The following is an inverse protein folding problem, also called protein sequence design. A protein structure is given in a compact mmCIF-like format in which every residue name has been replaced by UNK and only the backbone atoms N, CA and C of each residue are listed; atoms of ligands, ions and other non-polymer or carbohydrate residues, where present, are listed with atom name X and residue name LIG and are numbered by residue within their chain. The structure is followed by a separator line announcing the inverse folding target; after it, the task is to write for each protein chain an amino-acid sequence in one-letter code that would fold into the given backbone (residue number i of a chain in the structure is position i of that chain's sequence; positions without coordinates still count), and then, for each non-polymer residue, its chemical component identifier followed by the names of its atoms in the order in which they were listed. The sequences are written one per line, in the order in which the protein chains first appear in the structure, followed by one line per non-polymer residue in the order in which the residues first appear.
data_IF_910278103061
#
_entry.id   IF_910278103061
#
_cell.length_a   1.000
_cell.length_b   1.000
_cell.length_c   1.000
_cell.angle_alpha   90.00
_cell.angle_beta   90.00
_cell.angle_gamma   90.00
#
_symmetry.space_group_name_H-M   'P 1'
#
loop_
_entity.id
_entity.type
_entity.pdbx_description
1 polymer ?
#
# COMPACT_ATOMS: atom_id res chain seq x y z
N UNK A 1 0.92 16.82 -5.71
CA UNK A 1 -0.11 17.08 -7.22
C UNK A 1 -0.02 15.46 -6.81
N UNK A 2 -1.04 14.70 -7.03
CA UNK A 2 -1.44 13.35 -7.52
C UNK A 2 -1.50 13.23 -9.35
N UNK A 3 -0.26 12.22 -9.17
CA UNK A 3 0.55 11.80 -10.27
C UNK A 3 -0.26 10.46 -11.02
N UNK A 4 -1.46 10.93 -12.05
CA UNK A 4 -2.07 9.42 -12.11
C UNK A 4 -1.46 9.04 -13.42
N UNK A 5 -1.57 8.12 -13.60
CA UNK A 5 -1.10 7.09 -15.04
C UNK A 5 -2.08 6.24 -15.87
N UNK A 6 -2.37 6.50 -16.94
CA UNK A 6 -3.85 6.45 -18.13
C UNK A 6 -2.61 5.13 -19.00
N UNK A 7 -3.15 3.81 -19.00
CA UNK A 7 -2.47 2.88 -19.66
C UNK A 7 -4.00 2.28 -20.42
N UNK A 8 -3.66 2.29 -21.78
CA UNK A 8 -5.08 2.06 -22.38
C UNK A 8 -4.42 2.24 -23.87
N UNK A 9 -4.59 1.35 -24.80
CA UNK A 9 -4.33 1.03 -26.27
C UNK A 9 -5.07 1.91 -27.14
N UNK A 10 -6.31 2.26 -27.05
CA UNK A 10 -7.13 2.85 -27.48
C UNK A 10 -7.27 4.25 -27.37
N UNK A 11 -6.44 4.85 -28.69
CA UNK A 11 -5.91 6.35 -28.71
C UNK A 11 -7.51 7.39 -28.19
N UNK A 12 -8.76 6.94 -28.92
CA UNK A 12 -9.92 7.59 -27.91
C UNK A 12 -10.47 7.54 -27.00
N UNK A 13 -10.71 6.32 -26.31
CA UNK A 13 -10.37 6.14 -24.85
C UNK A 13 -9.87 7.04 -23.69
N UNK A 14 -8.69 6.45 -24.83
CA UNK A 14 -7.36 7.49 -23.37
C UNK A 14 -7.63 8.70 -23.74
N UNK A 15 -7.67 9.77 -24.75
CA UNK A 15 -8.15 10.80 -24.93
C UNK A 15 -9.26 11.47 -24.16
N UNK A 16 -10.51 10.47 -23.84
CA UNK A 16 -11.63 10.79 -23.18
C UNK A 16 -11.10 10.78 -21.24
N UNK A 17 -10.52 9.57 -21.10
CA UNK A 17 -10.23 9.25 -19.78
C UNK A 17 -9.40 10.55 -19.16
N UNK A 18 -8.12 10.98 -19.82
CA UNK A 18 -7.43 11.83 -19.82
C UNK A 18 -8.18 13.47 -19.32
N UNK A 19 -8.99 13.92 -20.67
CA UNK A 19 -9.95 15.01 -20.53
C UNK A 19 -10.77 14.84 -19.26
N UNK A 20 -11.14 13.90 -18.90
CA UNK A 20 -12.29 13.49 -17.71
C UNK A 20 -11.11 13.62 -16.20
N UNK A 21 -10.48 13.25 -16.31
CA UNK A 21 -9.44 13.65 -15.30
C UNK A 21 -8.77 15.27 -14.98
N UNK A 22 -8.42 15.68 -16.33
CA UNK A 22 -8.51 17.14 -15.90
C UNK A 22 -8.88 18.11 -16.15
N UNK A 23 -10.47 18.05 -16.53
CA UNK A 23 -11.48 18.19 -16.06
C UNK A 23 -11.89 19.11 -14.65
N UNK A 24 -11.74 17.49 -14.11
CA UNK A 24 -12.55 16.98 -12.63
C UNK A 24 -11.30 18.07 -11.91
N UNK A 25 -10.16 17.75 -12.04
CA UNK A 25 -9.26 18.27 -10.47
C UNK A 25 -7.79 18.98 -11.44
N UNK A 26 -7.35 20.42 -11.91
CA UNK A 26 -6.42 21.33 -12.46
C UNK A 26 -4.97 20.21 -12.14
N UNK A 27 -5.06 20.12 -10.35
CA UNK A 27 -3.81 19.80 -9.73
C UNK A 27 -3.35 18.19 -10.28
N UNK A 28 -3.90 17.53 -10.62
CA UNK A 28 -3.89 15.91 -11.03
C UNK A 28 -3.17 16.19 -13.02
N UNK A 29 -1.87 15.36 -12.17
CA UNK A 29 -1.09 15.45 -13.66
C UNK A 29 -0.93 13.99 -13.60
N UNK A 30 -1.25 13.83 -15.25
CA UNK A 30 -2.10 12.66 -16.27
C UNK A 30 -1.12 12.52 -17.03
N UNK A 31 -0.52 11.53 -17.13
CA UNK A 31 0.31 10.62 -17.95
C UNK A 31 -0.56 9.52 -18.79
N UNK A 32 0.30 9.07 -20.03
CA UNK A 32 -0.23 8.55 -21.20
C UNK A 32 0.78 7.52 -21.62
N UNK A 33 0.48 6.11 -21.19
CA UNK A 33 0.67 5.01 -21.99
C UNK A 33 0.16 3.88 -23.25
N UNK A 34 0.50 3.75 -24.04
CA UNK A 34 -0.18 3.01 -25.05
C UNK A 34 -0.20 2.08 -25.30
N UNK A 35 0.79 1.39 -24.63
CA UNK A 35 0.52 -0.40 -24.09
C UNK A 35 0.66 -0.66 -22.56
N UNK A 36 1.16 -1.84 -22.58
CA UNK A 36 1.29 -2.18 -20.82
C UNK A 36 2.75 -2.39 -20.49
N UNK A 37 3.56 -2.25 -21.53
CA UNK A 37 5.23 -1.98 -21.54
C UNK A 37 5.48 -1.30 -21.16
N UNK A 38 5.32 0.02 -22.17
CA UNK A 38 5.45 1.69 -21.68
C UNK A 38 4.89 2.06 -20.76
N UNK A 39 3.35 1.72 -20.05
CA UNK A 39 2.81 1.73 -18.58
C UNK A 39 4.16 1.55 -17.59
N UNK A 40 4.25 -0.53 -17.67
CA UNK A 40 5.57 -0.53 -16.59
C UNK A 40 6.93 0.09 -16.93
N UNK A 41 7.22 0.49 -17.92
CA UNK A 41 8.85 1.27 -18.06
C UNK A 41 9.20 2.58 -17.43
N UNK A 42 7.22 3.35 -16.93
CA UNK A 42 7.37 4.41 -16.60
C UNK A 42 7.02 4.08 -15.15
N UNK A 43 6.36 3.25 -14.90
CA UNK A 43 5.93 3.03 -13.16
C UNK A 43 7.73 2.32 -12.45
N UNK A 44 8.33 1.75 -13.37
CA UNK A 44 9.69 1.26 -12.83
C UNK A 44 10.53 2.73 -13.03
N UNK A 45 10.11 3.74 -13.62
CA UNK A 45 10.92 4.96 -13.52
C UNK A 45 10.36 6.01 -12.67
N UNK A 46 9.20 5.99 -12.21
CA UNK A 46 8.82 7.19 -11.46
C UNK A 46 7.54 6.53 -10.88
N UNK A 47 7.39 8.06 -9.96
CA UNK A 47 6.02 6.96 -8.46
C UNK A 47 4.87 8.06 -9.51
N UNK A 48 4.07 7.04 -8.94
CA UNK A 48 2.54 7.27 -9.54
C UNK A 48 1.36 6.86 -8.34
N UNK A 49 0.73 8.31 -7.98
CA UNK A 49 0.01 8.13 -7.00
C UNK A 49 -1.56 6.71 -6.97
N UNK A 50 -1.93 6.97 -9.10
CA UNK A 50 -2.66 5.71 -8.92
C UNK A 50 -2.05 5.50 -10.68
N UNK A 51 -2.54 4.37 -10.73
CA UNK A 51 -2.70 3.80 -12.47
C UNK A 51 -4.07 3.20 -12.81
N UNK A 52 -4.17 3.63 -13.61
CA UNK A 52 -6.24 3.38 -14.43
C UNK A 52 -5.25 2.32 -15.66
N UNK A 53 -5.60 1.32 -16.02
CA UNK A 53 -5.42 0.04 -16.86
C UNK A 53 -5.96 -0.58 -17.45
N UNK A 54 -6.20 -0.39 -18.72
CA UNK A 54 -7.17 -0.98 -19.22
C UNK A 54 -6.63 -2.67 -19.41
N UNK A 55 -7.33 -3.89 -19.66
CA UNK A 55 -7.02 -5.00 -19.22
C UNK A 55 -6.69 -6.08 -20.57
N UNK A 56 -7.53 -5.67 -21.53
CA UNK A 56 -7.10 -6.34 -22.92
C UNK A 56 -6.12 -5.23 -23.75
N UNK A 57 -4.86 -5.31 -23.51
CA UNK A 57 -4.14 -4.51 -24.67
C UNK A 57 -3.07 -5.17 -25.66
N UNK A 58 -2.64 -4.88 -25.95
CA UNK A 58 -1.53 -5.75 -26.91
C UNK A 58 -0.13 -5.65 -25.95
N UNK A 59 0.83 -6.46 -26.74
CA UNK A 59 2.01 -6.86 -26.18
C UNK A 59 2.45 -6.88 -25.02
N UNK A 60 1.69 -6.63 -23.76
CA UNK A 60 1.21 -7.52 -22.37
C UNK A 60 -0.16 -6.90 -21.91
N UNK A 61 -0.64 -7.63 -21.68
CA UNK A 61 -2.18 -7.43 -21.20
C UNK A 61 -2.20 -6.23 -19.50
N UNK A 62 -2.84 -6.10 -19.10
CA UNK A 62 -3.75 -5.09 -17.88
C UNK A 62 -3.39 -5.59 -16.54
N UNK A 63 -3.50 -7.42 -16.31
CA UNK A 63 -3.55 -8.68 -15.69
C UNK A 63 -1.79 -8.40 -15.69
N UNK A 64 -0.96 -8.84 -16.49
CA UNK A 64 0.49 -8.56 -16.11
C UNK A 64 1.24 -7.48 -15.75
N UNK A 65 0.44 -6.40 -16.27
CA UNK A 65 0.89 -5.08 -15.92
C UNK A 65 0.44 -4.83 -13.91
N UNK A 66 -0.94 -5.04 -13.60
CA UNK A 66 -0.81 -5.36 -12.20
C UNK A 66 -0.17 -6.09 -11.47
N UNK A 67 0.46 -7.48 -11.75
CA UNK A 67 1.42 -7.75 -11.13
C UNK A 67 2.46 -7.58 -10.79
N UNK A 68 3.38 -6.83 -11.90
CA UNK A 68 4.47 -6.55 -12.12
C UNK A 68 4.00 -4.74 -11.10
N UNK A 69 2.87 -4.29 -11.06
CA UNK A 69 3.28 -3.06 -10.58
C UNK A 69 3.27 -3.59 -8.80
N UNK A 70 2.45 -4.30 -8.52
CA UNK A 70 2.29 -5.06 -6.87
C UNK A 70 3.22 -5.74 -6.47
N UNK A 71 4.07 -6.23 -7.88
CA UNK A 71 5.77 -6.66 -7.14
C UNK A 71 7.05 -5.31 -6.87
N UNK A 72 6.38 -4.37 -7.94
CA UNK A 72 7.76 -3.54 -7.82
C UNK A 72 7.07 -2.82 -6.74
N UNK A 73 5.81 -1.34 -6.78
CA UNK A 73 5.11 -0.74 -6.01
C UNK A 73 4.37 -0.97 -5.85
N UNK A 74 3.79 -1.90 -4.30
CA UNK A 74 2.75 -1.97 -4.25
C UNK A 74 1.04 -1.40 -3.57
N UNK A 75 2.03 -0.11 -2.83
CA UNK A 75 1.81 0.69 -2.41
C UNK A 75 1.05 1.26 -3.54
N UNK A 76 1.13 1.38 -4.68
CA UNK A 76 0.47 2.37 -5.97
C UNK A 76 -1.13 1.26 -5.95
N UNK A 77 -2.31 1.77 -6.04
CA UNK A 77 -3.50 1.85 -6.20
C UNK A 77 -3.44 1.22 -8.05
N UNK A 78 -4.10 0.15 -8.22
CA UNK A 78 -4.31 -0.06 -9.94
C UNK A 78 -5.96 -0.16 -10.03
N UNK A 79 -6.51 0.40 -10.81
CA UNK A 79 -7.80 0.24 -11.11
C UNK A 79 -7.69 -0.07 -12.53
N UNK A 80 -8.60 -1.39 -12.81
CA UNK A 80 -8.52 -1.96 -14.11
C UNK A 80 -9.78 -1.85 -14.51
N UNK A 81 -9.92 -1.37 -16.03
CA UNK A 81 -11.04 -0.71 -17.38
C UNK A 81 -11.11 -1.60 -17.86
N UNK A 82 -12.00 -2.66 -18.35
CA UNK A 82 -12.47 -3.20 -19.40
C UNK A 82 -13.74 -3.18 -19.98
N UNK A 83 -13.85 -3.41 -20.94
CA UNK A 83 -15.14 -3.40 -21.91
C UNK A 83 -15.71 -4.86 -21.76
N UNK A 84 -14.78 -6.01 -21.84
CA UNK A 84 -14.76 -7.25 -21.79
C UNK A 84 -15.71 -7.74 -20.21
N UNK A 85 -16.74 -7.52 -20.20
CA UNK A 85 -18.08 -8.18 -18.70
C UNK A 85 -17.69 -9.26 -18.48
N UNK A 86 -16.39 -9.88 -18.55
CA UNK A 86 -15.94 -10.94 -18.08
C UNK A 86 -15.81 -11.14 -16.49
N UNK A 87 -17.05 -11.41 -15.63
CA UNK A 87 -17.36 -11.39 -14.34
C UNK A 87 -15.80 -12.14 -13.84
N UNK A 88 -15.24 -13.28 -13.93
CA UNK A 88 -14.35 -14.33 -14.45
C UNK A 88 -12.78 -12.91 -13.85
N UNK A 89 -12.94 -12.65 -15.01
CA UNK A 89 -11.46 -11.71 -15.11
C UNK A 89 -11.57 -10.40 -13.96
N UNK A 90 -12.71 -10.05 -14.16
CA UNK A 90 -12.98 -8.77 -12.80
C UNK A 90 -12.54 -9.74 -11.25
N UNK A 91 -13.30 -10.28 -10.99
CA UNK A 91 -12.84 -11.55 -9.46
C UNK A 91 -11.14 -11.80 -10.00
N UNK A 92 -11.20 -12.66 -10.62
CA UNK A 92 -9.27 -12.16 -10.83
C UNK A 92 -8.52 -11.19 -10.21
N UNK A 93 -8.85 -10.01 -11.32
CA UNK A 93 -8.21 -9.01 -10.86
C UNK A 93 -8.44 -8.67 -9.43
N UNK A 94 -9.57 -8.85 -8.98
CA UNK A 94 -9.43 -7.92 -7.36
C UNK A 94 -8.61 -8.73 -6.61
N UNK A 95 -8.92 -10.28 -6.79
CA UNK A 95 -7.89 -11.77 -6.38
C UNK A 95 -6.57 -11.11 -6.14
N UNK A 96 -5.83 -10.62 -6.95
CA UNK A 96 -4.45 -9.85 -7.93
C UNK A 96 -4.03 -8.78 -6.74
N UNK A 97 -4.99 -7.88 -6.49
CA UNK A 97 -4.42 -6.77 -5.33
C UNK A 97 -5.12 -5.49 -6.56
N UNK A 98 -5.99 -5.73 -7.31
CA UNK A 98 -6.77 -4.05 -7.56
C UNK A 98 -6.82 -3.65 -7.24
N UNK A 99 -7.06 -2.38 -7.19
CA UNK A 99 -8.11 -1.12 -6.37
C UNK A 99 -9.48 -1.58 -6.08
N UNK A 100 -10.11 -1.38 -7.46
CA UNK A 100 -11.13 -1.32 -8.24
C UNK A 100 -11.27 -1.50 -9.55
N UNK A 101 -12.49 -2.24 -9.84
CA UNK A 101 -12.69 -3.02 -11.58
C UNK A 101 -13.67 -1.82 -12.27
N UNK A 102 -13.92 -1.08 -13.16
CA UNK A 102 -14.59 -0.22 -14.10
C UNK A 102 -15.01 -1.06 -15.55
N UNK A 103 -16.11 -0.94 -15.58
CA UNK A 103 -16.23 -1.65 -17.16
C UNK A 103 -16.41 -0.48 -18.07
N UNK A 104 -15.77 -1.00 -19.19
CA UNK A 104 -16.09 -0.01 -20.40
C UNK A 104 -17.63 0.13 -21.12
N UNK A 105 -18.29 1.25 -21.33
CA UNK A 105 -17.91 2.66 -20.84
C UNK A 105 -17.84 2.88 -19.63
N UNK A 106 -17.11 3.49 -19.21
CA UNK A 106 -17.21 4.08 -17.81
C UNK A 106 -18.18 5.36 -17.45
N UNK A 107 -18.84 5.05 -16.92
CA UNK A 107 -19.76 6.01 -15.93
C UNK A 107 -19.22 7.10 -15.45
N UNK A 108 -19.24 8.57 -15.91
CA UNK A 108 -18.44 9.68 -15.49
C UNK A 108 -18.13 9.52 -13.94
N UNK A 109 -19.80 9.52 -13.18
CA UNK A 109 -19.54 9.74 -11.62
C UNK A 109 -18.93 8.29 -11.01
N UNK A 110 -19.10 6.99 -11.54
CA UNK A 110 -18.37 5.70 -10.89
C UNK A 110 -16.70 5.84 -11.08
N UNK A 111 -15.91 6.39 -12.08
CA UNK A 111 -14.82 6.74 -12.18
C UNK A 111 -14.10 7.64 -11.24
N UNK A 112 -14.69 9.29 -11.38
CA UNK A 112 -14.03 10.38 -9.92
C UNK A 112 -14.23 9.72 -9.00
N UNK A 113 -15.15 8.86 -9.06
CA UNK A 113 -15.35 8.23 -7.13
C UNK A 113 -14.45 7.72 -7.23
N UNK A 114 -14.22 6.79 -8.22
CA UNK A 114 -13.08 5.21 -7.55
C UNK A 114 -11.55 6.11 -7.61
N UNK A 115 -11.47 7.13 -8.47
CA UNK A 115 -10.07 7.42 -8.43
C UNK A 115 -9.81 8.34 -7.29
N UNK A 116 -10.97 9.15 -6.83
CA UNK A 116 -10.90 10.35 -5.39
C UNK A 116 -10.72 9.26 -4.23
N UNK A 117 -11.27 7.82 -4.30
CA UNK A 117 -10.98 6.85 -3.38
C UNK A 117 -9.91 6.27 -3.16
N UNK A 118 -8.98 6.08 -4.49
CA UNK A 118 -8.19 4.99 -4.63
C UNK A 118 -6.62 6.38 -4.16
N UNK A 119 -6.41 7.65 -4.56
CA UNK A 119 -5.91 8.39 -4.27
C UNK A 119 -5.81 8.69 -2.40
N UNK A 120 -7.04 8.81 -2.14
CA UNK A 120 -7.34 8.86 -0.71
C UNK A 120 -6.58 8.22 0.27
N UNK A 121 -6.74 6.32 -0.69
CA UNK A 121 -6.61 5.38 0.33
C UNK A 121 -4.56 4.83 -0.13
N UNK A 122 -3.84 5.87 -0.81
CA UNK A 122 -2.47 6.06 -0.65
C UNK A 122 -1.66 6.65 0.09
N UNK A 123 -3.11 7.95 0.45
CA UNK A 123 -2.28 8.83 1.49
C UNK A 123 -2.27 7.96 2.95
N UNK A 124 -3.67 7.49 3.37
CA UNK A 124 -3.82 6.71 4.48
C UNK A 124 -2.71 5.71 4.50
N UNK A 125 -2.51 5.06 3.55
CA UNK A 125 -1.53 3.87 3.69
C UNK A 125 -0.03 4.69 4.18
N UNK A 126 0.51 5.95 2.98
CA UNK A 126 1.74 6.26 3.43
C UNK A 126 2.08 6.76 4.75
N UNK A 127 0.84 7.70 5.00
CA UNK A 127 0.64 7.98 6.34
C UNK A 127 0.74 7.15 7.76
N UNK A 128 -0.05 5.55 7.88
CA UNK A 128 0.25 4.89 8.43
C UNK A 128 1.49 4.16 8.70
N UNK A 129 2.36 4.47 7.38
CA UNK A 129 3.92 3.76 7.21
C UNK A 129 4.73 4.53 8.23
N UNK A 130 4.28 5.71 7.95
CA UNK A 130 5.13 7.42 8.52
C UNK A 130 4.60 7.22 9.28
N UNK A 131 3.40 6.88 10.11
CA UNK A 131 3.09 7.46 11.65
C UNK A 131 3.81 6.02 12.26
N UNK A 132 3.79 4.47 11.86
CA UNK A 132 4.58 3.21 12.41
C UNK A 132 5.64 3.87 12.48
N UNK A 133 6.75 4.10 11.08
CA UNK A 133 8.11 4.83 11.58
C UNK A 133 8.80 5.26 12.69
N UNK A 134 7.24 6.40 12.87
CA UNK A 134 7.70 7.42 13.71
C UNK A 134 7.64 7.14 15.39
N UNK A 135 6.70 5.87 15.48
CA UNK A 135 6.44 5.55 16.53
C UNK A 135 7.47 4.35 16.84
N UNK A 136 8.08 3.73 15.87
CA UNK A 136 9.04 2.92 16.31
C UNK A 136 10.69 3.61 16.60
N UNK A 137 10.45 4.30 17.31
CA UNK A 137 11.35 4.65 18.09
C UNK A 137 12.07 3.32 18.89
N UNK A 138 13.14 2.86 18.19
CA UNK A 138 13.70 1.55 18.86
C UNK A 138 14.06 1.67 20.61
N UNK A 139 12.96 1.40 21.20
CA UNK A 139 12.73 1.16 22.47
C UNK A 139 14.03 -0.20 22.99
N UNK A 140 15.59 0.29 22.74
CA UNK A 140 16.58 -0.15 23.39
C UNK A 140 16.78 -0.17 24.52
N UNK A 141 16.78 -1.39 24.80
CA UNK A 141 17.61 -1.49 26.55
C UNK A 141 18.77 -1.57 26.84
N UNK A 142 19.70 0.15 26.85
CA UNK A 142 21.20 -0.04 27.01
C UNK A 142 21.57 -0.38 28.33
N UNK A 143 22.52 -0.97 28.43
CA UNK A 143 23.35 -1.37 29.22
C UNK A 143 23.63 -3.05 29.56
N UNK A 144 25.29 -3.21 30.21
CA UNK A 144 25.69 -4.66 29.91
C UNK A 144 25.87 -4.68 31.85
N UNK A 145 25.04 -4.23 32.48
CA UNK A 145 25.35 -4.47 34.41
C UNK A 145 24.61 -5.91 34.11
N UNK A 146 25.60 -6.47 35.20
CA UNK A 146 24.57 -7.78 35.40
C UNK A 146 23.04 -7.96 35.97
N UNK A 147 22.50 -6.90 36.59
CA UNK A 147 21.31 -6.41 36.74
C UNK A 147 20.46 -6.48 35.51
N UNK A 148 20.97 -5.63 34.44
CA UNK A 148 19.97 -5.65 33.47
C UNK A 148 20.00 -6.90 32.13
N UNK A 149 21.42 -7.38 32.52
CA UNK A 149 21.39 -8.72 31.69
C UNK A 149 20.67 -10.09 32.32
N UNK A 150 20.63 -10.41 34.05
CA UNK A 150 19.25 -10.85 34.29
C UNK A 150 18.07 -10.18 33.98
N UNK A 151 17.73 -9.26 33.95
CA UNK A 151 16.30 -8.86 32.77
C UNK A 151 16.06 -9.24 31.57
N UNK A 152 17.02 -9.21 30.97
CA UNK A 152 16.59 -9.36 29.42
C UNK A 152 16.62 -11.05 29.13
N UNK A 153 17.74 -12.04 30.21
CA UNK A 153 17.11 -13.50 30.47
C UNK A 153 15.95 -13.39 30.85
N UNK A 154 15.01 -13.05 31.93
CA UNK A 154 14.17 -13.33 32.25
C UNK A 154 12.93 -13.05 31.08
N UNK A 155 12.98 -11.90 30.36
CA UNK A 155 12.89 -11.71 29.29
C UNK A 155 12.16 -12.60 28.13
N UNK A 156 13.59 -13.03 27.70
CA UNK A 156 13.54 -14.01 26.70
C UNK A 156 13.26 -15.13 26.96
N UNK A 157 12.62 -15.50 28.23
CA UNK A 157 12.09 -16.93 29.18
C UNK A 157 10.45 -16.63 29.15
N UNK A 158 10.11 -15.60 29.25
CA UNK A 158 8.58 -15.01 30.09
C UNK A 158 7.95 -14.27 28.64
N UNK A 159 8.60 -14.14 27.63
CA UNK A 159 7.74 -13.39 26.43
C UNK A 159 6.97 -14.46 25.60
N UNK A 160 7.44 -15.20 25.27
CA UNK A 160 6.65 -16.61 24.61
C UNK A 160 5.38 -17.19 25.42
N UNK A 161 5.13 -16.55 26.56
CA UNK A 161 3.95 -17.41 27.58
C UNK A 161 3.32 -16.42 27.53
N UNK A 162 2.05 -17.19 27.84
CA UNK A 162 0.27 -16.35 28.13
C UNK A 162 0.78 -15.77 29.60
N UNK A 163 1.81 -15.81 30.30
CA UNK A 163 1.80 -15.61 31.70
C UNK A 163 1.59 -13.80 31.85
N UNK A 164 0.66 -13.12 32.50
CA UNK A 164 0.29 -11.87 33.19
C UNK A 164 1.83 -11.60 33.94
N UNK A 165 2.56 -10.75 33.37
CA UNK A 165 4.05 -9.84 33.70
C UNK A 165 3.37 -8.73 34.77
N UNK A 166 3.99 -8.75 35.69
CA UNK A 166 4.18 -7.31 36.97
C UNK A 166 5.58 -6.75 36.65
N UNK A 167 5.96 -5.99 36.42
CA UNK A 167 7.09 -4.89 36.48
C UNK A 167 7.23 -3.93 37.32
N UNK A 168 7.91 -4.21 38.27
CA UNK A 168 8.07 -3.21 39.44
C UNK A 168 9.75 -2.21 39.32
N UNK A 169 9.46 -1.53 39.77
CA UNK A 169 10.97 -0.01 39.48
C UNK A 169 10.14 1.17 40.27
N UNK A 170 11.36 1.79 41.14
CA UNK A 170 10.64 3.06 40.93
C UNK A 170 10.74 4.42 39.61
N UNK A 171 10.41 5.59 39.72
CA UNK A 171 9.68 6.01 38.66
C UNK A 171 11.49 6.46 37.79
N UNK A 172 11.10 6.64 36.37
CA UNK A 172 12.93 6.63 35.47
C UNK A 172 13.25 5.36 35.13
N UNK A 173 12.67 3.96 36.05
CA UNK A 173 13.93 2.98 35.72
C UNK A 173 13.93 2.31 34.57
N UNK A 174 12.83 2.45 33.36
CA UNK A 174 12.58 2.00 32.14
C UNK A 174 11.42 0.91 32.05
N UNK A 175 10.58 0.75 33.27
CA UNK A 175 9.55 -0.17 33.24
C UNK A 175 9.06 0.14 32.05
N UNK A 176 8.69 0.76 31.33
CA UNK A 176 8.17 0.66 29.54
C UNK A 176 8.98 -0.01 28.90
N UNK A 177 10.08 0.21 29.02
CA UNK A 177 11.51 -0.69 28.28
C UNK A 177 11.12 -2.22 28.16
N UNK A 178 11.43 -2.30 29.40
CA UNK A 178 11.03 -3.61 29.70
C UNK A 178 9.41 -4.14 29.12
N UNK A 179 8.42 -3.29 29.20
CA UNK A 179 7.56 -4.07 28.34
C UNK A 179 7.43 -4.17 27.21
N UNK A 180 7.60 -3.22 26.65
CA UNK A 180 8.34 -3.01 24.98
C UNK A 180 8.86 -4.18 24.82
N UNK A 181 9.74 -4.22 25.04
CA UNK A 181 10.35 -6.31 25.09
C UNK A 181 9.91 -6.96 25.02
N UNK A 182 9.25 -7.01 25.93
CA UNK A 182 8.66 -8.40 26.36
C UNK A 182 7.44 -8.92 25.16
N UNK A 183 6.72 -7.69 24.94
CA UNK A 183 5.77 -7.42 23.58
C UNK A 183 6.24 -8.09 22.37
N UNK A 184 7.41 -7.19 22.08
CA UNK A 184 8.88 -7.46 20.74
C UNK A 184 8.55 -9.06 20.69
N UNK A 185 9.50 -9.97 21.81
CA UNK A 185 9.77 -11.08 21.82
C UNK A 185 8.55 -11.96 22.05
N UNK A 186 6.97 -11.15 21.62
CA UNK A 186 6.05 -12.19 22.24
C UNK A 186 5.55 -12.62 20.70
N UNK A 187 4.56 -13.54 20.63
CA UNK A 187 3.72 -14.12 19.92
C UNK A 187 2.63 -13.15 19.41
N UNK A 188 2.80 -12.33 20.23
CA UNK A 188 1.78 -10.74 20.48
C UNK A 188 2.47 -9.65 19.75
N UNK A 189 3.91 -9.63 19.34
CA UNK A 189 4.35 -8.79 18.79
C UNK A 189 3.89 -7.74 17.40
N UNK A 190 3.06 -8.74 16.33
CA UNK A 190 1.82 -7.99 15.37
C UNK A 190 1.48 -7.33 16.00
N UNK A 191 0.46 -7.35 17.04
CA UNK A 191 -0.56 -6.46 17.43
C UNK A 191 -0.27 -5.50 18.38
N UNK A 192 -1.26 -4.73 18.60
CA UNK A 192 -1.06 -3.38 19.42
C UNK A 192 -0.53 -3.75 21.04
N UNK A 193 0.10 -2.81 21.43
CA UNK A 193 0.57 -2.52 22.87
C UNK A 193 -0.35 -2.04 23.81
#
# INVERSE_FOLDING_TARGET
MPRILVIEDEAAIRRVLVKILSEENKTYEVEEAEDGLAGVDMIKKEDYDLVLCDIKMPKMDGVEVLELTKKLKPEIPVVMISGHGDLDTAVNTMRLGAFDYISKPPDLNRLLNTVRNALDRKELVVENKLLKKKVSKNYEMVGDSPAIEQIKDMIEKVAPTDARVLITGPNGTGKELVAHWLHEKSERSVGPM
#
